data_IF_334572174776
#
_entry.id   IF_334572174776
#
_cell.length_a   1.000
_cell.length_b   1.000
_cell.length_c   1.000
_cell.angle_alpha   90.00
_cell.angle_beta   90.00
_cell.angle_gamma   90.00
#
_symmetry.space_group_name_H-M   'P 1'
#
loop_
_entity.id
_entity.type
_entity.pdbx_description
1 polymer ?
#
# COMPACT_ATOMS: atom_id res chain seq x y z
N UNK A 1 4.14 7.59 -11.07
CA UNK A 1 4.02 8.75 -10.41
C UNK A 1 4.41 9.11 -9.03
N UNK A 2 5.68 10.16 -9.07
CA UNK A 2 6.29 10.41 -7.83
C UNK A 2 5.71 10.87 -6.79
N UNK A 3 6.13 10.13 -5.10
CA UNK A 3 5.59 11.03 -3.95
C UNK A 3 6.83 11.80 -3.36
N UNK A 4 6.54 13.05 -3.42
CA UNK A 4 7.22 13.57 -2.47
C UNK A 4 6.70 14.07 -1.48
N UNK A 5 7.94 14.18 -0.39
CA UNK A 5 8.13 15.04 1.01
C UNK A 5 8.73 15.71 1.49
N UNK A 6 8.06 16.57 2.10
CA UNK A 6 9.13 17.86 2.30
C UNK A 6 8.95 18.36 3.76
N UNK A 7 9.63 18.30 4.35
CA UNK A 7 10.17 18.39 6.06
C UNK A 7 8.49 17.87 6.75
N UNK A 8 7.96 16.56 6.23
CA UNK A 8 6.87 16.05 6.73
C UNK A 8 6.94 15.78 7.55
N UNK A 9 5.94 16.12 8.84
CA UNK A 9 5.90 15.49 10.54
C UNK A 9 4.68 14.65 10.39
N UNK A 10 4.16 13.24 10.89
CA UNK A 10 4.12 12.31 11.00
C UNK A 10 3.30 12.06 12.54
N UNK A 11 2.25 12.15 12.92
CA UNK A 11 1.78 11.92 13.76
C UNK A 11 0.32 12.12 14.32
N UNK A 12 0.22 12.41 15.89
CA UNK A 12 -1.51 11.92 15.59
C UNK A 12 -2.09 13.74 16.55
N UNK A 13 -3.00 14.26 15.59
CA UNK A 13 -3.35 15.52 16.11
C UNK A 13 -3.29 16.19 17.57
N UNK A 14 -3.48 15.37 18.45
CA UNK A 14 -3.43 15.54 19.88
C UNK A 14 -2.48 14.62 20.58
N UNK A 15 -1.62 13.97 19.99
CA UNK A 15 -0.36 13.07 20.15
C UNK A 15 0.46 13.48 20.23
N UNK A 16 1.48 11.84 20.09
CA UNK A 16 2.98 12.37 20.15
C UNK A 16 3.41 12.39 18.55
N UNK A 17 4.08 13.08 18.23
CA UNK A 17 4.74 13.18 16.98
C UNK A 17 5.49 12.20 16.70
N UNK A 18 5.13 11.25 15.95
CA UNK A 18 5.93 9.77 15.24
C UNK A 18 7.37 9.88 15.11
N UNK A 19 6.94 11.20 13.88
CA UNK A 19 8.75 10.87 13.06
C UNK A 19 8.86 12.29 12.53
N UNK A 20 9.73 13.17 11.93
CA UNK A 20 9.87 14.63 11.71
C UNK A 20 10.70 14.98 10.44
N UNK A 21 10.72 15.75 10.08
CA UNK A 21 11.42 16.96 9.14
C UNK A 21 12.02 15.48 7.93
N UNK A 22 10.45 14.71 7.64
CA UNK A 22 10.87 13.54 6.47
C UNK A 22 10.90 14.68 5.16
N UNK A 23 12.20 13.82 4.30
CA UNK A 23 12.56 14.84 3.25
C UNK A 23 12.88 13.71 2.16
N UNK A 24 12.03 13.57 1.60
CA UNK A 24 12.22 12.35 0.45
C UNK A 24 11.09 12.25 -0.88
N UNK A 25 11.85 12.06 -1.96
CA UNK A 25 11.31 11.54 -3.12
C UNK A 25 11.38 9.55 -3.26
N UNK A 26 9.91 9.36 -3.54
CA UNK A 26 9.50 7.95 -3.57
C UNK A 26 9.43 7.77 -5.26
N UNK A 27 10.22 7.23 -5.76
CA UNK A 27 9.89 7.50 -7.75
C UNK A 27 9.09 6.21 -8.17
N UNK A 28 8.11 6.81 -8.99
CA UNK A 28 7.18 5.95 -10.05
C UNK A 28 7.69 4.39 -10.32
N UNK A 29 6.90 3.83 -10.80
CA UNK A 29 7.68 2.43 -11.50
C UNK A 29 8.32 1.72 -10.84
N UNK A 30 8.15 1.83 -9.22
CA UNK A 30 9.32 1.04 -8.27
C UNK A 30 8.55 0.69 -7.32
N UNK A 31 8.76 -0.80 -6.46
CA UNK A 31 8.41 -1.16 -5.31
C UNK A 31 9.28 -0.86 -4.22
N UNK A 32 8.65 0.04 -3.64
CA UNK A 32 9.40 0.30 -2.66
C UNK A 32 9.21 -0.05 -1.33
N UNK A 33 10.01 -0.80 -0.01
CA UNK A 33 9.88 -1.26 1.46
C UNK A 33 9.78 -0.48 2.25
N UNK A 34 9.06 0.10 2.93
CA UNK A 34 8.32 0.87 4.22
C UNK A 34 9.45 -0.09 5.51
N UNK A 35 10.74 0.15 5.96
CA UNK A 35 10.83 -1.05 7.50
C UNK A 35 10.94 -0.31 8.18
N UNK A 36 11.49 -0.66 9.53
CA UNK A 36 11.55 -0.14 10.63
C UNK A 36 10.99 -0.78 11.74
N UNK A 37 10.88 -0.29 13.38
CA UNK A 37 10.66 -1.30 14.40
C UNK A 37 9.25 -1.03 14.44
N UNK A 38 9.00 -2.25 15.72
CA UNK A 38 7.00 -2.42 15.68
C UNK A 38 6.73 -0.85 16.21
N UNK A 39 5.69 -0.50 15.73
CA UNK A 39 5.27 0.97 16.45
C UNK A 39 5.98 2.11 16.00
N UNK A 40 7.12 2.06 15.44
CA UNK A 40 7.61 3.54 14.63
C UNK A 40 7.05 4.11 14.17
N UNK A 41 5.59 3.64 13.35
CA UNK A 41 4.97 4.71 13.19
C UNK A 41 4.96 4.43 10.95
N UNK A 42 4.96 3.41 10.86
CA UNK A 42 5.03 2.70 9.40
C UNK A 42 3.24 3.33 8.60
N UNK A 43 2.44 2.50 9.66
CA UNK A 43 1.24 2.50 9.20
C UNK A 43 0.76 4.03 9.26
N UNK A 44 1.04 4.62 9.98
CA UNK A 44 0.68 6.42 10.74
C UNK A 44 1.12 7.01 9.15
N UNK A 45 2.78 6.50 8.66
CA UNK A 45 3.03 7.13 7.61
C UNK A 45 1.92 7.06 6.15
N UNK A 46 2.00 5.73 6.18
CA UNK A 46 1.22 5.14 4.90
C UNK A 46 -0.71 5.72 4.95
N UNK A 47 -0.84 6.12 6.14
CA UNK A 47 -2.30 6.60 6.27
C UNK A 47 -1.93 7.77 6.20
N UNK A 48 -1.00 8.97 7.12
CA UNK A 48 -1.30 10.10 6.39
C UNK A 48 -1.15 10.11 5.01
N UNK A 49 -0.25 9.78 4.10
CA UNK A 49 0.20 9.65 2.75
C UNK A 49 -0.97 9.07 2.23
N UNK A 50 -2.06 8.83 2.19
CA UNK A 50 -3.64 8.63 1.84
C UNK A 50 -4.62 9.36 2.33
N UNK A 51 -4.53 9.86 3.39
CA UNK A 51 -5.20 11.27 3.71
C UNK A 51 -6.43 10.64 4.98
N UNK A 52 -5.57 9.30 5.40
CA UNK A 52 -6.78 8.79 6.39
C UNK A 52 -6.24 9.63 7.74
N UNK A 53 -5.49 9.79 7.81
CA UNK A 53 -4.78 10.62 8.66
C UNK A 53 -4.10 12.18 8.50
N UNK A 54 -4.45 13.19 8.89
CA UNK A 54 -3.76 14.40 8.96
C UNK A 54 -2.27 14.91 9.42
N UNK A 55 -1.78 15.52 8.45
CA UNK A 55 0.13 15.31 9.01
C UNK A 55 -0.05 16.47 9.86
N UNK A 56 1.05 16.25 10.86
CA UNK A 56 1.47 17.23 11.67
C UNK A 56 2.32 18.75 10.88
N UNK A 57 2.83 18.43 9.90
CA UNK A 57 3.45 19.28 9.37
C UNK A 57 3.98 18.81 8.12
N UNK A 58 4.42 20.09 7.28
CA UNK A 58 5.47 19.98 5.99
C UNK A 58 4.49 19.75 5.08
N UNK A 59 5.11 19.33 3.48
CA UNK A 59 4.13 19.16 2.73
C UNK A 59 4.53 17.46 1.98
N UNK A 60 3.26 17.44 1.58
CA UNK A 60 3.29 16.02 0.69
C UNK A 60 2.70 16.74 -0.92
N UNK A 61 3.86 16.02 -1.80
CA UNK A 61 3.23 15.92 -3.29
C UNK A 61 2.95 14.86 -3.92
N UNK A 62 2.34 14.75 -4.89
CA UNK A 62 1.34 13.11 -5.25
C UNK A 62 2.04 13.85 -7.03
N UNK A 63 2.62 13.59 -7.77
CA UNK A 63 3.48 14.18 -8.79
C UNK A 63 3.88 15.70 -8.52
N UNK A 64 2.75 16.04 -9.41
CA UNK A 64 2.77 17.54 -9.45
C UNK A 64 1.69 18.29 -8.64
N UNK A 65 0.66 17.54 -7.83
CA UNK A 65 0.20 18.32 -7.13
C UNK A 65 0.03 18.05 -5.76
N UNK A 66 0.08 19.03 -4.85
CA UNK A 66 -0.10 19.22 -3.10
C UNK A 66 -1.35 18.54 -3.04
N UNK A 67 -1.04 17.15 -1.90
CA UNK A 67 -1.93 16.68 -1.42
C UNK A 67 -3.25 17.21 -0.97
N UNK A 68 -2.62 18.23 0.56
CA UNK A 68 -3.72 19.20 0.72
C UNK A 68 -5.09 19.97 -0.27
N UNK A 69 -4.52 20.25 -1.75
CA UNK A 69 -5.15 20.79 -2.31
C UNK A 69 -5.89 20.12 -2.94
N UNK A 70 -6.11 18.67 -2.56
CA UNK A 70 -6.79 17.56 -3.38
C UNK A 70 -8.21 17.28 -2.00
N UNK A 71 -9.75 17.49 -2.99
CA UNK A 71 -10.43 16.77 -2.46
C UNK A 71 -10.21 15.43 -2.29
N UNK A 72 -11.12 15.04 -1.22
CA UNK A 72 -10.70 13.57 -0.62
C UNK A 72 -11.14 12.70 -1.93
N UNK A 73 -12.14 13.06 -2.79
CA UNK A 73 -12.42 11.91 -3.93
C UNK A 73 -11.36 12.24 -5.28
N UNK A 74 -10.80 13.42 -5.30
CA UNK A 74 -9.71 13.62 -6.43
C UNK A 74 -8.32 12.64 -5.40
N UNK A 75 -8.29 12.70 -4.40
CA UNK A 75 -6.99 11.54 -3.91
C UNK A 75 -7.52 10.26 -4.00
N UNK A 76 -8.68 9.74 -3.71
CA UNK A 76 -9.14 8.10 -4.16
C UNK A 76 -8.58 7.92 -5.46
N UNK A 77 -8.68 8.98 -6.37
CA UNK A 77 -8.32 8.46 -7.97
C UNK A 77 -6.96 8.27 -8.13
N UNK A 78 -5.72 8.95 -7.23
CA UNK A 78 -4.46 9.02 -7.26
C UNK A 78 -3.88 7.75 -6.51
N UNK A 79 -4.46 7.74 -5.19
CA UNK A 79 -4.03 6.53 -4.29
C UNK A 79 -5.14 5.76 -4.12
N UNK A 80 -4.47 4.06 -3.82
CA UNK A 80 -5.44 3.39 -3.17
C UNK A 80 -4.52 2.48 -1.88
N UNK A 81 -4.51 2.22 -0.96
CA UNK A 81 -4.67 1.94 0.30
C UNK A 81 -5.32 0.42 0.48
N UNK A 82 -4.22 -0.50 1.26
CA UNK A 82 -4.62 -1.77 1.61
C UNK A 82 -3.83 -1.98 3.20
N UNK A 83 -5.30 -2.01 3.86
CA UNK A 83 -4.60 -1.77 5.40
C UNK A 83 -4.42 -3.27 5.85
N UNK A 84 -3.85 -3.42 7.06
CA UNK A 84 -3.77 -4.96 7.57
C UNK A 84 -5.39 -5.50 8.14
N UNK A 85 -5.28 -4.48 8.70
CA UNK A 85 -7.26 -5.17 9.14
C UNK A 85 -7.85 -5.89 8.30
N UNK A 86 -8.40 -6.35 8.93
CA UNK A 86 -9.59 -7.78 8.20
C UNK A 86 -10.58 -7.34 8.60
N UNK A 87 -11.30 -6.52 7.46
CA UNK A 87 -12.93 -6.58 8.15
C UNK A 87 -13.88 -7.97 7.53
N UNK A 88 -14.82 -8.25 8.43
CA UNK A 88 -15.22 -9.07 8.44
C UNK A 88 -16.46 -8.43 7.10
N UNK A 89 -16.21 -8.81 6.22
CA UNK A 89 -17.13 -8.89 4.88
C UNK A 89 -17.85 -10.23 4.68
N UNK A 90 -18.84 -10.28 5.42
CA UNK A 90 -19.87 -11.50 5.50
C UNK A 90 -20.82 -11.54 4.69
N UNK A 91 -20.75 -12.60 3.46
CA UNK A 91 -21.82 -12.70 2.60
C UNK A 91 -21.87 -12.07 0.96
N UNK A 92 -19.95 -11.49 0.92
CA UNK A 92 -19.80 -10.62 -0.01
C UNK A 92 -19.08 -11.47 -0.86
N UNK A 93 -19.36 -11.76 -2.39
CA UNK A 93 -18.39 -12.49 -3.16
C UNK A 93 -16.96 -12.01 -3.44
N UNK A 94 -16.32 -12.17 -4.34
CA UNK A 94 -14.54 -11.60 -4.70
C UNK A 94 -14.94 -10.41 -5.62
N UNK A 95 -15.82 -10.96 -6.95
CA UNK A 95 -16.29 -9.89 -7.71
C UNK A 95 -16.74 -8.63 -6.78
N UNK A 96 -17.59 -8.57 -5.67
CA UNK A 96 -18.67 -7.76 -5.17
C UNK A 96 -17.36 -6.77 -4.68
N UNK A 97 -16.11 -7.61 -4.00
CA UNK A 97 -15.33 -6.85 -2.65
C UNK A 97 -14.27 -5.71 -4.07
N UNK A 98 -14.39 -6.69 -4.81
CA UNK A 98 -12.84 -6.06 -6.03
C UNK A 98 -13.69 -4.99 -7.03
N UNK A 99 -15.45 -5.00 -6.71
CA UNK A 99 -16.42 -3.95 -7.46
C UNK A 99 -16.10 -2.80 -6.53
N UNK A 100 -16.20 -2.66 -5.01
CA UNK A 100 -16.23 -1.60 -4.54
C UNK A 100 -14.88 -0.80 -4.25
N UNK A 101 -13.53 -1.07 -4.92
CA UNK A 101 -12.27 -0.41 -5.76
C UNK A 101 -12.92 0.62 -6.85
N UNK A 102 -13.85 0.45 -7.26
CA UNK A 102 -15.03 1.16 -8.45
C UNK A 102 -15.49 2.50 -7.49
N UNK A 103 -15.15 2.43 -6.23
CA UNK A 103 -16.54 3.87 -5.47
C UNK A 103 -15.76 4.78 -5.90
N UNK A 104 -14.56 5.70 -6.03
CA UNK A 104 -14.22 6.68 -6.61
C UNK A 104 -15.18 7.08 -8.10
N UNK A 105 -15.31 6.14 -8.73
CA UNK A 105 -16.11 6.49 -9.68
C UNK A 105 -17.49 6.70 -10.07
N UNK A 106 -18.13 5.69 -9.44
CA UNK A 106 -19.55 5.17 -9.02
C UNK A 106 -20.37 6.39 -8.65
N UNK A 107 -21.05 6.22 -8.88
CA UNK A 107 -22.64 7.21 -8.51
C UNK A 107 -22.81 6.74 -7.02
N UNK A 108 -23.93 7.32 -6.59
CA UNK A 108 -24.33 6.87 -4.80
C UNK A 108 -25.02 5.85 -4.80
N UNK A 109 -25.67 4.69 -6.08
CA UNK A 109 -25.90 3.95 -5.73
C UNK A 109 -24.74 2.48 -6.15
N UNK A 110 -23.47 2.74 -6.38
CA UNK A 110 -22.58 1.95 -6.54
C UNK A 110 -22.62 1.25 -7.63
N UNK A 111 -23.47 1.34 -8.83
CA UNK A 111 -23.53 0.39 -9.66
C UNK A 111 -22.34 0.58 -10.55
N UNK A 112 -22.02 -0.64 -10.98
CA UNK A 112 -20.64 -0.73 -12.24
C UNK A 112 -21.43 -0.62 -13.23
N UNK A 113 -20.28 0.60 -14.37
CA UNK A 113 -20.79 0.63 -15.65
C UNK A 113 -20.26 -0.25 -16.34
N UNK A 114 -19.99 -0.46 -17.98
CA UNK A 114 -18.97 -1.73 -18.57
C UNK A 114 -17.88 -1.42 -17.80
N UNK A 115 -17.29 -0.29 -18.19
CA UNK A 115 -16.02 0.26 -17.74
C UNK A 115 -15.45 -0.10 -16.50
N UNK A 116 -16.57 0.26 -15.58
CA UNK A 116 -16.00 -0.50 -14.22
C UNK A 116 -15.83 -1.84 -14.12
N UNK A 117 -16.94 -2.75 -14.75
CA UNK A 117 -17.00 -4.17 -14.59
C UNK A 117 -15.44 -5.17 -15.98
N UNK A 118 -15.24 -4.33 -16.73
CA UNK A 118 -13.87 -4.21 -17.44
C UNK A 118 -12.51 -4.08 -16.15
N UNK A 119 -12.90 -3.53 -15.47
CA UNK A 119 -11.73 -2.68 -14.42
C UNK A 119 -11.45 -3.88 -13.08
N UNK A 120 -12.55 -4.14 -13.03
CA UNK A 120 -12.77 -5.27 -11.53
C UNK A 120 -12.20 -6.63 -12.54
N UNK A 121 -12.85 -7.36 -13.58
CA UNK A 121 -12.21 -8.14 -14.45
C UNK A 121 -10.65 -8.22 -14.80
N UNK A 122 -10.13 -7.16 -14.95
CA UNK A 122 -8.61 -6.90 -15.46
C UNK A 122 -7.66 -7.00 -14.09
N UNK A 123 -7.97 -6.27 -13.03
CA UNK A 123 -7.71 -6.56 -12.05
C UNK A 123 -7.34 -8.02 -11.41
N UNK A 124 -8.99 -8.90 -11.39
CA UNK A 124 -9.16 -9.76 -11.16
C UNK A 124 -7.53 -11.19 -11.91
N UNK A 125 -7.69 -11.04 -12.99
CA UNK A 125 -6.55 -11.61 -13.89
C UNK A 125 -5.55 -10.95 -13.37
N UNK A 126 -5.03 -9.74 -13.54
CA UNK A 126 -3.53 -9.38 -12.99
C UNK A 126 -3.08 -9.80 -12.07
N UNK A 127 -4.28 -10.26 -10.71
CA UNK A 127 -3.39 -10.90 -9.51
C UNK A 127 -3.84 -12.23 -9.21
N UNK A 128 -4.18 -13.12 -10.28
CA UNK A 128 -4.57 -14.56 -10.18
C UNK A 128 -5.90 -14.89 -9.81
N UNK A 129 -6.70 -13.94 -9.20
CA UNK A 129 -7.58 -13.91 -8.48
C UNK A 129 -8.81 -14.12 -9.41
N UNK A 130 -9.20 -14.45 -10.66
CA UNK A 130 -10.30 -14.51 -11.56
C UNK A 130 -10.74 -15.42 -11.26
N UNK A 131 -10.56 -16.80 -11.10
CA UNK A 131 -10.98 -17.82 -11.14
C UNK A 131 -11.82 -17.86 -9.22
N UNK A 132 -11.59 -17.08 -8.53
CA UNK A 132 -12.25 -17.59 -7.01
C UNK A 132 -13.10 -16.13 -7.63
N UNK A 133 -13.94 -15.07 -8.67
CA UNK A 133 -14.75 -14.39 -8.67
C UNK A 133 -15.90 -14.78 -7.93
N UNK A 134 -16.24 -15.60 -8.12
CA UNK A 134 -17.69 -16.17 -7.60
C UNK A 134 -17.88 -17.13 -5.77
N UNK A 135 -17.02 -17.29 -5.82
CA UNK A 135 -16.24 -17.45 -4.13
C UNK A 135 -16.63 -16.37 -3.13
N UNK A 136 -17.03 -16.61 -2.20
CA UNK A 136 -17.17 -15.90 -0.92
C UNK A 136 -16.04 -15.74 -0.09
N UNK A 137 -15.99 -14.46 0.38
CA UNK A 137 -14.69 -13.98 0.70
C UNK A 137 -14.34 -15.03 1.92
N UNK A 138 -15.26 -15.03 3.02
CA UNK A 138 -15.05 -15.67 3.64
C UNK A 138 -14.08 -17.65 3.91
N UNK A 139 -14.44 -18.16 2.36
CA UNK A 139 -13.97 -19.20 2.15
C UNK A 139 -12.63 -18.96 1.79
N UNK A 140 -12.21 -18.16 1.89
CA UNK A 140 -10.88 -17.94 0.82
C UNK A 140 -9.72 -18.43 2.08
N UNK A 141 -8.28 -19.04 1.84
CA UNK A 141 -7.29 -19.03 2.27
C UNK A 141 -6.48 -17.45 2.38
N UNK A 142 -5.77 -17.30 3.67
CA UNK A 142 -4.94 -15.67 3.68
C UNK A 142 -4.40 -14.94 2.13
N UNK A 143 -3.74 -16.18 1.58
CA UNK A 143 -3.16 -15.75 0.10
C UNK A 143 -3.84 -15.29 -0.55
N UNK A 144 -5.06 -16.25 -0.75
CA UNK A 144 -6.09 -15.97 -1.88
C UNK A 144 -6.60 -14.58 -1.37
N UNK A 145 -7.40 -14.36 -0.16
CA UNK A 145 -7.73 -13.13 0.41
C UNK A 145 -6.67 -11.93 0.07
N UNK A 146 -5.69 -12.09 0.25
CA UNK A 146 -4.70 -10.71 -0.58
C UNK A 146 -4.52 -10.68 -1.44
N UNK A 147 -4.77 -11.52 -2.46
CA UNK A 147 -4.90 -11.34 -4.01
C UNK A 147 -5.74 -10.61 -4.40
N UNK A 148 -7.14 -10.67 -3.92
CA UNK A 148 -8.53 -10.18 -3.65
C UNK A 148 -8.05 -9.27 -3.41
N UNK A 149 -7.47 -8.79 -2.14
CA UNK A 149 -7.23 -7.23 -1.76
C UNK A 149 -6.58 -6.06 -2.35
N UNK A 150 -5.24 -6.50 -3.25
CA UNK A 150 -4.60 -6.49 -4.25
C UNK A 150 -5.77 -5.97 -5.35
N UNK A 151 -6.14 -6.80 -5.96
CA UNK A 151 -7.07 -6.76 -6.58
C UNK A 151 -7.76 -5.53 -6.63
N UNK A 152 -8.52 -5.22 -5.39
CA UNK A 152 -9.64 -4.28 -5.05
C UNK A 152 -8.51 -2.96 -5.48
N UNK A 153 -7.25 -2.65 -4.66
CA UNK A 153 -6.27 -1.99 -4.69
C UNK A 153 -6.27 -1.59 -6.25
N UNK A 154 -6.47 -2.32 -6.96
CA UNK A 154 -5.80 -1.93 -8.17
C UNK A 154 -7.06 -1.65 -9.14
N UNK A 155 -8.28 -2.54 -9.11
CA UNK A 155 -9.38 -1.89 -9.88
C UNK A 155 -9.57 -0.75 -9.72
N UNK A 156 -9.09 0.69 -8.66
CA UNK A 156 -9.30 1.57 -8.51
C UNK A 156 -8.42 2.29 -9.45
N UNK A 157 -7.39 1.80 -10.06
CA UNK A 157 -6.57 2.20 -11.02
C UNK A 157 -6.14 3.52 -11.07
N UNK A 158 -5.41 3.57 -9.50
CA UNK A 158 -4.82 5.02 -8.98
C UNK A 158 -3.43 4.68 -9.53
N UNK A 159 -2.30 5.61 -9.76
CA UNK A 159 -1.10 5.31 -10.19
C UNK A 159 -0.16 4.81 -9.00
N UNK A 160 -0.49 5.62 -7.85
CA UNK A 160 0.32 4.85 -6.09
C UNK A 160 -0.52 3.82 -5.75
N UNK A 161 0.00 3.59 -4.96
CA UNK A 161 -0.97 1.93 -4.00
C UNK A 161 0.18 1.60 -2.71
N UNK A 162 -0.90 1.69 -1.58
CA UNK A 162 -0.34 1.56 -0.48
C UNK A 162 -0.33 0.80 0.22
N UNK A 163 0.62 -0.57 1.09
CA UNK A 163 0.09 -1.48 1.45
C UNK A 163 0.60 -1.28 2.73
N UNK A 164 -0.18 -1.80 4.22
CA UNK A 164 0.64 -1.90 4.77
C UNK A 164 0.23 -3.03 5.61
N UNK A 165 1.35 -3.77 6.00
CA UNK A 165 1.76 -5.11 5.94
C UNK A 165 1.23 -6.13 5.01
N UNK A 166 1.19 -6.20 3.74
CA UNK A 166 0.74 -6.92 2.93
C UNK A 166 0.94 -8.31 3.13
N UNK A 167 2.40 -8.68 3.65
CA UNK A 167 2.74 -10.32 3.91
C UNK A 167 2.42 -10.88 5.05
N UNK A 168 1.81 -9.91 6.49
CA UNK A 168 1.13 -10.29 7.53
C UNK A 168 -0.25 -11.55 7.53
N UNK A 169 0.37 -12.47 8.32
CA UNK A 169 -0.59 -13.71 8.65
C UNK A 169 -0.62 -14.62 7.36
N UNK A 170 0.29 -14.66 6.44
CA UNK A 170 0.60 -15.15 4.92
C UNK A 170 1.80 -16.33 5.08
N UNK A 171 1.64 -17.99 5.13
CA UNK A 171 2.79 -18.37 4.98
C UNK A 171 3.99 -18.23 4.37
N UNK A 172 4.95 -19.06 4.30
CA UNK A 172 6.42 -17.97 3.74
C UNK A 172 6.57 -17.99 1.93
N UNK A 173 5.32 -18.99 1.39
CA UNK A 173 5.26 -18.52 -0.14
C UNK A 173 4.61 -17.93 -0.60
N UNK A 174 3.23 -17.81 0.48
CA UNK A 174 2.85 -16.63 0.01
C UNK A 174 3.29 -15.48 -0.13
N UNK A 175 4.32 -15.26 0.70
CA UNK A 175 4.52 -13.65 1.28
C UNK A 175 5.47 -13.50 0.22
N UNK A 176 6.30 -14.20 -0.73
CA UNK A 176 7.54 -14.39 -1.82
C UNK A 176 6.43 -13.82 -2.94
N UNK A 177 5.39 -14.94 -2.93
CA UNK A 177 4.52 -14.61 -4.53
C UNK A 177 3.65 -13.13 -4.18
N UNK A 178 3.56 -12.77 -2.88
CA UNK A 178 2.65 -11.27 -2.83
C UNK A 178 4.06 -10.54 -3.33
N UNK A 179 4.73 -10.45 -3.07
CA UNK A 179 5.55 -9.96 -3.69
C UNK A 179 6.35 -9.26 -4.42
N UNK A 180 6.66 -10.97 -4.97
CA UNK A 180 6.38 -10.73 -6.69
C UNK A 180 5.61 -10.36 -7.69
N UNK A 181 4.00 -10.38 -7.21
CA UNK A 181 2.94 -9.74 -7.78
C UNK A 181 3.07 -8.60 -7.76
N UNK A 182 3.54 -7.89 -6.62
CA UNK A 182 3.39 -6.18 -6.62
C UNK A 182 4.55 -5.90 -7.17
N UNK A 183 5.68 -6.31 -6.78
CA UNK A 183 7.18 -6.35 -7.73
C UNK A 183 6.39 -6.09 -9.63
N UNK A 184 5.90 -6.81 -10.05
CA UNK A 184 5.70 -7.30 -11.59
C UNK A 184 4.53 -5.46 -11.81
N UNK A 185 3.56 -5.62 -10.86
CA UNK A 185 2.95 -4.62 -11.07
C UNK A 185 3.34 -3.65 -10.89
N UNK A 186 4.31 -3.22 -9.82
CA UNK A 186 4.95 -2.05 -10.43
C UNK A 186 5.59 -1.94 -11.70
N UNK A 187 6.46 -2.74 -12.28
CA UNK A 187 7.13 -2.20 -13.29
C UNK A 187 6.25 -2.73 -14.44
N UNK A 188 5.29 -2.95 -14.89
CA UNK A 188 4.62 -3.53 -15.74
C UNK A 188 3.31 -2.76 -16.38
N UNK A 189 2.94 -2.36 -15.07
CA UNK A 189 1.58 -1.39 -15.01
C UNK A 189 1.99 0.33 -14.48
N UNK A 190 3.52 0.46 -14.12
CA UNK A 190 4.07 1.70 -13.96
C UNK A 190 3.63 1.93 -12.71
N UNK A 191 2.70 1.31 -11.77
CA UNK A 191 2.71 1.52 -10.07
C UNK A 191 3.50 2.22 -9.82
N UNK A 192 3.40 3.28 -8.53
CA UNK A 192 4.26 3.35 -7.64
C UNK A 192 3.78 2.22 -6.39
N UNK A 193 4.13 1.41 -5.58
CA UNK A 193 4.11 0.66 -4.67
C UNK A 193 5.16 1.07 -3.33
N UNK A 194 4.35 1.56 -2.06
CA UNK A 194 4.63 1.73 -0.84
C UNK A 194 4.27 0.97 -0.43
N UNK A 195 5.34 -0.14 0.14
CA UNK A 195 4.61 -1.22 1.00
C UNK A 195 5.28 -1.01 2.69
N UNK A 196 4.59 -1.37 3.37
CA UNK A 196 5.33 -1.52 4.82
C UNK A 196 5.43 -3.09 5.27
N UNK A 197 6.78 -3.62 5.93
CA UNK A 197 6.90 -4.84 5.94
C UNK A 197 8.04 -5.16 7.20
N UNK A 198 8.21 -6.19 8.27
CA UNK A 198 9.12 -6.25 9.14
C UNK A 198 10.03 -7.47 8.49
N UNK A 199 9.56 -7.84 7.73
CA UNK A 199 10.07 -9.34 6.46
C UNK A 199 11.72 -8.64 5.87
N UNK A 200 12.43 -8.60 6.54
CA UNK A 200 13.86 -7.52 5.81
C UNK A 200 14.49 -8.13 4.75
N UNK A 201 14.81 -9.52 5.50
CA UNK A 201 14.98 -10.14 3.75
C UNK A 201 14.75 -10.38 2.71
N UNK A 202 13.02 -10.29 2.41
CA UNK A 202 12.26 -10.76 1.43
C UNK A 202 12.40 -9.05 0.59
N UNK A 203 11.97 -8.31 2.05
CA UNK A 203 12.26 -7.12 1.78
C UNK A 203 13.43 -6.28 0.29
N UNK A 204 14.53 -7.10 1.27
CA UNK A 204 16.67 -6.96 0.47
C UNK A 204 16.26 -7.64 -0.79
N UNK A 205 15.50 -8.88 -1.01
CA UNK A 205 16.04 -9.35 -2.22
C UNK A 205 14.48 -8.85 -3.28
N UNK A 206 13.63 -8.46 -3.22
CA UNK A 206 12.36 -7.82 -3.75
C UNK A 206 12.22 -6.50 -4.11
N UNK A 207 12.44 -5.89 -3.39
CA UNK A 207 12.41 -4.82 -3.37
C UNK A 207 13.29 -3.34 -4.24
N UNK A 208 12.38 -2.13 -4.96
CA UNK A 208 13.92 -1.88 -5.77
C UNK A 208 14.69 -0.60 -4.94
N UNK A 209 13.95 -0.30 -3.76
CA UNK A 209 14.24 0.67 -2.22
C UNK A 209 13.68 0.32 -1.83
N UNK A 210 14.83 0.35 -0.13
CA UNK A 210 14.18 0.24 1.06
C UNK A 210 14.36 1.61 1.63
N UNK A 211 13.31 2.03 2.75
CA UNK A 211 13.37 2.71 3.53
C UNK A 211 12.77 2.86 4.94
N UNK A 212 14.14 3.27 5.49
CA UNK A 212 14.16 2.97 7.31
C UNK A 212 13.51 4.06 8.09
N UNK A 213 12.17 3.76 8.10
CA UNK A 213 11.77 4.42 9.36
C UNK A 213 12.13 5.55 10.69
N UNK A 214 12.66 6.09 11.42
CA UNK A 214 13.22 6.59 12.24
C UNK A 214 12.54 7.55 13.08
N UNK A 215 12.35 7.86 14.54
CA UNK A 215 11.85 8.95 14.88
C UNK A 215 12.74 10.19 14.30
N UNK A 216 14.30 10.74 13.60
CA UNK A 216 14.83 10.71 12.54
C UNK A 216 14.62 11.39 11.79
N UNK A 217 13.56 10.50 10.82
CA UNK A 217 12.88 10.82 9.78
C UNK A 217 13.35 9.01 9.03
N UNK A 218 12.86 9.80 7.89
CA UNK A 218 12.65 8.89 6.54
C UNK A 218 14.38 8.87 5.43
N UNK A 219 15.35 7.49 5.76
CA UNK A 219 16.06 7.18 4.69
C UNK A 219 16.83 6.23 3.90
N UNK A 220 16.59 5.81 2.92
CA UNK A 220 16.98 4.85 1.96
C UNK A 220 18.07 4.48 3.09
N UNK A 221 18.27 2.81 2.55
CA UNK A 221 19.02 1.81 3.09
C UNK A 221 19.78 0.55 1.96
N UNK A 222 20.75 0.56 2.30
CA UNK A 222 21.29 -0.26 0.98
C UNK A 222 20.80 -1.48 2.07
N UNK A 223 20.19 -2.72 0.75
CA UNK A 223 19.75 -4.04 0.82
C UNK A 223 20.94 -4.87 1.85
N UNK A 224 22.95 -4.75 1.30
CA UNK A 224 23.77 -5.12 2.16
C UNK A 224 23.92 -4.91 3.02
N UNK A 225 23.81 -3.85 3.21
CA UNK A 225 24.13 -3.21 4.85
C UNK A 225 22.93 -3.95 5.61
N UNK A 226 21.76 -4.08 5.92
CA UNK A 226 20.46 -4.44 6.57
C UNK A 226 20.79 -6.07 7.53
N UNK A 227 21.94 -6.70 6.37
CA UNK A 227 22.39 -8.07 7.29
C UNK A 227 23.27 -7.82 8.35
N UNK A 228 24.06 -7.26 9.13
CA UNK A 228 24.34 -7.23 10.33
C UNK A 228 23.80 -6.05 11.68
N UNK A 229 23.74 -4.90 10.87
CA UNK A 229 23.40 -3.74 12.04
C UNK A 229 21.78 -3.70 12.03
N UNK A 230 21.40 -4.15 11.57
CA UNK A 230 19.76 -3.98 11.65
C UNK A 230 18.87 -5.08 12.16
N UNK A 231 19.37 -6.44 11.94
CA UNK A 231 19.41 -7.64 12.85
C UNK A 231 19.59 -7.55 14.19
N UNK A 232 20.51 -6.80 14.66
CA UNK A 232 21.44 -7.05 16.53
C UNK A 232 20.11 -5.94 16.69
N UNK A 233 19.14 -4.68 16.17
CA UNK A 233 18.31 -3.70 16.67
C UNK A 233 17.18 -4.05 16.58
N UNK A 234 16.74 -5.35 15.95
CA UNK A 234 15.48 -5.63 15.92
C UNK A 234 14.38 -6.74 16.83
N UNK A 235 16.05 -7.25 17.15
CA UNK A 235 16.18 -8.67 18.38
C UNK A 235 16.21 -8.35 19.65
N UNK A 236 16.75 -6.89 20.05
CA UNK A 236 16.57 -6.16 21.32
C UNK A 236 15.52 -5.73 21.69
#
# INVERSE_FOLDING_TARGET
MDIRLHHLSIGYRRGPVVARDINITILGGRLTCLIGDNGIGKSTLLRTLSGFQPKVGGEIWLGSREADSLSQRERSRIISIVLTQRPEMGGLTVHDLVGMGRSPYTGFWGNLAARDELAVRQSLVETGAWPLRDRKIDSLSDGERQKVMIARALAQETPIILLDEPTAFLDFHSRIDTLRLLSRLAHTMDKTILLSTHDLQLAAELADLLLLLSPDGLRPVDPATISQDIRQRIQD
#
